data_IF_059100232585
#
_entry.id   IF_059100232585
#
_cell.length_a   1.000
_cell.length_b   1.000
_cell.length_c   1.000
_cell.angle_alpha   90.00
_cell.angle_beta   90.00
_cell.angle_gamma   90.00
#
_symmetry.space_group_name_H-M   'P 1'
#
loop_
_entity.id
_entity.type
_entity.pdbx_description
1 polymer ?
#
# COMPACT_ATOMS: atom_id res chain seq x y z
N UNK A 1 -11.50 14.47 1.76
CA UNK A 1 -10.03 14.16 1.59
C UNK A 1 -9.55 13.33 3.03
N UNK A 2 -8.82 12.52 3.00
CA UNK A 2 -8.93 11.62 4.49
C UNK A 2 -7.05 11.26 4.04
N UNK A 3 -6.62 10.68 5.27
CA UNK A 3 -5.29 10.86 5.44
C UNK A 3 -5.36 9.40 7.31
N UNK A 4 -4.57 8.49 6.31
CA UNK A 4 -3.96 7.24 7.74
C UNK A 4 -2.61 6.70 7.81
N UNK A 5 -2.28 6.28 8.13
CA UNK A 5 -1.20 5.68 8.37
C UNK A 5 -1.32 4.08 8.73
N UNK A 6 -0.67 3.90 7.63
CA UNK A 6 -1.07 2.07 7.67
C UNK A 6 0.17 0.97 6.84
N UNK A 7 1.06 0.10 8.07
CA UNK A 7 2.22 -0.46 7.63
C UNK A 7 2.85 0.23 7.33
N UNK A 8 3.44 1.37 8.14
CA UNK A 8 4.30 2.31 8.20
C UNK A 8 4.18 3.33 7.26
N UNK A 9 3.47 3.40 6.00
CA UNK A 9 3.21 4.04 4.90
C UNK A 9 2.00 5.39 5.40
N UNK A 10 2.06 6.40 4.74
CA UNK A 10 1.37 7.42 4.59
C UNK A 10 0.15 7.23 2.91
N UNK A 11 -1.38 6.96 3.90
CA UNK A 11 -2.44 7.04 2.63
C UNK A 11 -2.84 8.21 2.35
N UNK A 12 -3.38 8.65 1.61
CA UNK A 12 -3.98 9.86 0.78
C UNK A 12 -5.32 9.24 0.10
N UNK A 13 -6.21 10.16 0.33
CA UNK A 13 -7.61 10.22 0.16
C UNK A 13 -8.64 10.89 -0.37
N UNK A 14 -9.10 11.43 -1.59
CA UNK A 14 -10.09 12.47 -1.58
C UNK A 14 -10.55 12.26 -3.28
N UNK A 15 -10.52 13.94 -4.08
CA UNK A 15 -10.76 13.89 -5.33
C UNK A 15 -9.43 14.23 -5.85
N UNK A 16 -8.57 13.91 -6.66
CA UNK A 16 -7.95 14.18 -7.21
C UNK A 16 -7.25 13.11 -8.33
N UNK A 17 -6.49 14.14 -9.24
CA UNK A 17 -5.91 12.88 -10.45
C UNK A 17 -4.81 13.08 -10.07
N UNK A 18 -3.74 13.65 -9.60
CA UNK A 18 -2.25 13.36 -9.07
C UNK A 18 -1.88 13.62 -7.74
N UNK A 19 -0.73 12.97 -7.46
CA UNK A 19 0.03 13.03 -6.05
C UNK A 19 1.49 13.58 -6.39
N UNK A 20 1.69 14.16 -5.94
CA UNK A 20 3.13 14.44 -6.32
C UNK A 20 3.24 14.52 -7.13
N UNK A 21 2.79 14.59 -8.61
CA UNK A 21 3.16 14.76 -9.91
C UNK A 21 2.84 13.55 -10.41
N UNK A 22 2.78 12.42 -9.56
CA UNK A 22 2.46 10.84 -10.22
C UNK A 22 1.23 10.95 -10.54
N UNK A 23 0.03 10.35 -11.44
CA UNK A 23 -0.75 10.07 -11.74
C UNK A 23 -1.36 8.82 -10.82
N UNK A 24 -2.29 9.29 -9.54
CA UNK A 24 -3.06 9.14 -8.71
C UNK A 24 -5.04 9.36 -8.75
N UNK A 25 -5.42 7.82 -8.85
CA UNK A 25 -6.73 8.39 -8.94
C UNK A 25 -7.41 8.34 -7.51
N UNK A 26 -7.74 9.35 -7.23
CA UNK A 26 -8.21 9.11 -5.73
C UNK A 26 -7.66 8.69 -4.36
N UNK A 27 -6.71 7.77 -4.50
CA UNK A 27 -6.07 7.42 -3.41
C UNK A 27 -4.60 7.43 -3.93
N UNK A 28 -3.62 7.41 -3.07
CA UNK A 28 -1.93 7.28 -3.17
C UNK A 28 -1.16 7.01 -1.78
N UNK A 29 -0.13 6.40 -1.77
CA UNK A 29 0.46 6.06 -0.53
C UNK A 29 1.93 6.35 -0.74
N UNK A 30 2.42 7.21 0.19
CA UNK A 30 3.48 7.76 0.49
C UNK A 30 4.78 6.37 0.57
N UNK A 31 5.96 6.18 0.17
CA UNK A 31 7.05 5.31 0.05
C UNK A 31 8.00 5.78 0.90
N UNK A 32 8.40 7.42 1.05
CA UNK A 32 9.23 7.62 1.91
C UNK A 32 9.69 8.42 1.48
N UNK A 33 9.62 8.41 -0.21
CA UNK A 33 10.43 9.32 -1.12
C UNK A 33 9.47 10.23 -2.14
N UNK A 34 8.51 9.03 -2.49
CA UNK A 34 7.31 9.52 -3.79
C UNK A 34 6.19 8.84 -3.53
N UNK A 35 5.09 9.83 -4.32
CA UNK A 35 3.87 8.97 -3.96
C UNK A 35 3.36 8.04 -5.08
N UNK A 36 2.89 6.85 -4.58
CA UNK A 36 2.79 5.74 -5.83
C UNK A 36 1.53 5.82 -5.74
N UNK A 37 0.67 5.42 -6.76
CA UNK A 37 -1.18 4.92 -6.96
C UNK A 37 -1.10 3.48 -6.71
N UNK A 38 -2.49 3.71 -5.94
CA UNK A 38 -2.76 2.38 -5.45
C UNK A 38 -3.59 1.74 -6.40
N UNK A 39 -2.88 0.39 -6.93
CA UNK A 39 -3.56 -0.49 -8.10
C UNK A 39 -4.23 0.75 -8.72
N UNK A 40 -5.18 0.42 -9.95
CA UNK A 40 -6.12 1.57 -10.38
C UNK A 40 -6.65 2.60 -10.13
N UNK A 41 -6.78 2.54 -8.29
CA UNK A 41 -7.24 3.57 -7.48
C UNK A 41 -8.68 3.57 -7.29
N UNK A 42 -9.78 4.60 -7.36
CA UNK A 42 -11.05 4.57 -7.18
C UNK A 42 -11.55 5.69 -7.96
N UNK A 43 -13.23 5.73 -8.91
CA UNK A 43 -13.44 6.20 -9.37
C UNK A 43 -14.23 7.63 -9.02
N UNK A 44 -14.58 8.03 -7.60
CA UNK A 44 -14.80 9.13 -6.67
C UNK A 44 -14.43 9.42 -5.50
N UNK A 45 -14.53 9.92 -4.61
CA UNK A 45 -14.19 10.67 -3.48
C UNK A 45 -14.31 9.35 -2.45
N UNK A 46 -12.52 9.33 -1.93
CA UNK A 46 -12.23 9.19 -0.46
C UNK A 46 -12.96 9.98 0.40
N UNK A 47 -14.16 9.21 1.31
CA UNK A 47 -13.99 9.95 2.32
C UNK A 47 -13.94 9.68 3.36
N UNK A 48 -13.03 8.64 4.11
CA UNK A 48 -12.63 8.30 5.11
C UNK A 48 -11.59 6.92 4.61
N UNK A 49 -11.04 6.93 6.10
CA UNK A 49 -9.42 5.84 6.52
C UNK A 49 -10.00 5.24 7.11
N UNK A 50 -9.72 3.71 8.06
CA UNK A 50 -9.92 3.55 9.15
C UNK A 50 -9.08 2.28 9.31
N UNK A 51 -8.24 1.74 10.17
CA UNK A 51 -8.03 0.23 10.29
C UNK A 51 -8.39 -0.80 10.62
N UNK A 52 -8.67 -1.45 10.33
CA UNK A 52 -9.62 -2.66 11.57
C UNK A 52 -8.83 -3.95 11.01
N UNK A 53 -8.82 -4.70 12.07
CA UNK A 53 -8.16 -6.49 11.41
C UNK A 53 -6.84 -6.45 11.17
N UNK A 54 -6.15 -4.98 11.58
CA UNK A 54 -4.91 -4.97 9.98
C UNK A 54 -5.12 -5.24 9.05
N UNK A 55 -6.11 -4.33 8.70
CA UNK A 55 -6.46 -3.85 7.01
C UNK A 55 -6.68 -2.47 7.22
N UNK A 56 -6.53 -1.89 5.84
CA UNK A 56 -6.91 -0.70 6.06
C UNK A 56 -7.87 -0.79 4.87
N UNK A 57 -9.24 0.35 5.25
CA UNK A 57 -10.77 0.01 4.84
C UNK A 57 -11.00 1.91 4.52
N UNK A 58 -11.21 1.78 3.15
CA UNK A 58 -11.52 3.03 2.60
C UNK A 58 -13.16 3.21 2.49
N UNK A 59 -13.45 4.32 2.69
CA UNK A 59 -15.04 4.51 2.73
C UNK A 59 -14.97 5.84 1.87
N UNK A 60 -16.59 5.84 0.97
CA UNK A 60 -16.72 7.25 0.23
C UNK A 60 -17.66 7.15 -0.82
N UNK A 61 -17.72 7.45 -1.78
CA UNK A 61 -19.04 7.90 -2.91
C UNK A 61 -18.35 7.12 -4.02
N UNK A 62 -17.33 6.33 -3.95
CA UNK A 62 -16.74 5.22 -5.18
C UNK A 62 -17.91 4.30 -5.30
N UNK A 63 -17.72 3.94 -6.56
CA UNK A 63 -18.58 2.35 -7.07
C UNK A 63 -17.26 1.63 -7.40
N UNK A 64 -16.18 2.37 -7.89
CA UNK A 64 -15.58 1.29 -8.47
C UNK A 64 -14.27 1.59 -7.69
N UNK A 65 -13.47 0.11 -7.50
CA UNK A 65 -12.24 0.24 -6.22
C UNK A 65 -11.44 -0.60 -7.13
N UNK A 66 -10.03 -0.09 -8.04
CA UNK A 66 -9.34 -0.91 -8.54
C UNK A 66 -9.72 -1.64 -9.59
N UNK A 67 -10.90 -1.10 -10.62
CA UNK A 67 -11.53 -1.47 -12.09
C UNK A 67 -12.09 -2.80 -11.42
N UNK A 68 -12.64 -2.90 -10.47
CA UNK A 68 -14.20 -4.08 -9.92
C UNK A 68 -14.37 -2.94 -9.02
N UNK A 69 -16.17 -3.63 -9.06
CA UNK A 69 -17.35 -2.79 -8.86
C UNK A 69 -17.32 -3.27 -6.97
N UNK A 70 -16.85 -2.07 -6.39
CA UNK A 70 -17.13 -2.05 -4.99
C UNK A 70 -17.71 -0.82 -4.36
N UNK A 71 -18.88 -0.72 -4.36
CA UNK A 71 -20.01 0.55 -3.25
C UNK A 71 -19.59 0.33 -2.11
N UNK A 72 -19.19 2.32 -1.97
CA UNK A 72 -18.91 2.58 -0.86
C UNK A 72 -18.06 2.55 -0.13
N UNK A 73 -16.98 1.46 -0.35
CA UNK A 73 -16.20 0.90 0.25
C UNK A 73 -15.07 0.18 -0.19
N UNK A 74 -14.03 0.17 0.24
CA UNK A 74 -12.99 -1.05 0.09
C UNK A 74 -12.67 -1.23 0.97
N UNK A 75 -11.70 -2.30 1.13
CA UNK A 75 -10.47 -2.75 1.76
C UNK A 75 -9.14 -2.73 1.17
N UNK A 76 -8.01 -2.11 1.89
CA UNK A 76 -6.82 -3.22 1.06
C UNK A 76 -6.30 -3.97 1.98
N UNK A 77 -6.05 -5.45 1.18
CA UNK A 77 -5.31 -6.20 1.33
C UNK A 77 -4.04 -6.27 0.77
N UNK A 78 -2.63 -4.81 1.50
CA UNK A 78 -1.20 -5.86 1.02
C UNK A 78 -1.05 -6.87 1.41
N UNK A 79 -0.34 -7.91 0.01
CA UNK A 79 0.80 -8.76 0.10
C UNK A 79 1.13 -8.53 1.72
N UNK A 80 1.35 -9.04 2.49
CA UNK A 80 2.83 -8.70 3.92
C UNK A 80 3.79 -9.11 2.99
N UNK A 81 4.69 -8.23 2.47
CA UNK A 81 5.93 -8.64 1.98
C UNK A 81 5.80 -8.57 0.19
N UNK A 82 4.85 -7.89 -0.18
CA UNK A 82 4.85 -7.24 -1.37
C UNK A 82 5.44 -5.93 -0.91
N UNK A 83 6.22 -5.15 -1.57
CA UNK A 83 6.93 -3.88 -1.57
C UNK A 83 6.59 -3.36 -2.68
N UNK A 84 6.89 -3.75 -3.81
CA UNK A 84 6.85 -2.89 -5.26
C UNK A 84 5.30 -2.62 -5.14
N UNK A 85 4.06 -3.22 -4.55
CA UNK A 85 2.92 -2.94 -4.70
C UNK A 85 2.39 -3.47 -6.12
N UNK A 86 3.10 -4.55 -6.54
CA UNK A 86 2.24 -5.16 -7.50
C UNK A 86 1.52 -6.49 -7.51
N UNK A 87 1.43 -6.47 -6.05
CA UNK A 87 0.31 -7.88 -5.89
C UNK A 87 0.81 -9.01 -5.87
N UNK A 88 2.66 -9.61 -5.72
CA UNK A 88 2.93 -10.42 -5.67
C UNK A 88 4.13 -10.59 -4.70
N UNK A 89 4.43 -11.88 -4.01
CA UNK A 89 5.66 -11.67 -3.65
C UNK A 89 6.77 -12.08 -4.33
N UNK A 90 7.60 -11.02 -4.79
CA UNK A 90 8.52 -12.41 -5.87
C UNK A 90 10.11 -11.63 -5.47
N UNK A 91 11.13 -11.79 -6.46
CA UNK A 91 12.35 -11.36 -6.64
C UNK A 91 12.70 -9.93 -6.22
N UNK A 92 11.43 -9.16 -6.99
CA UNK A 92 11.45 -7.70 -6.79
C UNK A 92 11.44 -6.93 -5.47
N UNK A 93 10.32 -7.89 -4.66
CA UNK A 93 10.37 -7.15 -3.81
C UNK A 93 11.53 -7.54 -2.86
N UNK A 94 12.27 -8.69 -2.66
CA UNK A 94 12.92 -9.52 -1.71
C UNK A 94 14.62 -8.29 -2.75
N UNK A 95 14.79 -7.73 -4.20
CA UNK A 95 15.43 -6.87 -3.93
C UNK A 95 15.44 -5.55 -3.01
N UNK A 96 14.28 -5.21 -3.30
CA UNK A 96 13.91 -4.02 -2.54
C UNK A 96 14.20 -4.03 -1.08
N UNK A 97 13.93 -5.31 -0.62
CA UNK A 97 14.31 -5.46 0.65
C UNK A 97 15.90 -5.33 1.20
N UNK A 98 16.47 -6.06 0.10
CA UNK A 98 17.96 -6.31 0.42
C UNK A 98 18.85 -4.78 0.01
N UNK A 99 17.96 -3.97 -0.40
CA UNK A 99 18.31 -2.41 -0.96
C UNK A 99 18.26 -1.91 0.39
N UNK A 100 17.31 -2.13 0.99
CA UNK A 100 16.96 -1.53 2.56
C UNK A 100 18.05 -1.82 3.68
N UNK A 101 18.59 -3.26 3.72
CA UNK A 101 19.43 -4.04 4.74
C UNK A 101 19.90 -3.05 6.09
N UNK A 102 19.45 -3.13 6.81
CA UNK A 102 20.22 -2.30 7.79
C UNK A 102 20.18 -0.82 7.68
N UNK A 103 19.07 -0.52 7.04
CA UNK A 103 18.40 1.11 7.14
C UNK A 103 17.00 1.45 7.80
N UNK A 104 16.94 2.87 7.77
CA UNK A 104 15.42 2.68 8.37
C UNK A 104 14.54 3.43 7.41
N UNK A 105 14.32 2.64 6.14
CA UNK A 105 14.03 3.09 5.03
C UNK A 105 12.34 1.31 5.14
N UNK A 106 12.22 1.69 3.64
CA UNK A 106 10.35 1.09 3.23
C UNK A 106 10.90 -0.39 3.61
N UNK A 107 11.75 -1.01 3.37
CA UNK A 107 11.94 -2.06 4.09
C UNK A 107 11.53 -2.65 5.29
N UNK A 108 11.56 -2.26 6.15
CA UNK A 108 11.14 -2.17 7.25
C UNK A 108 9.38 -2.60 7.26
N UNK A 109 9.19 -3.78 7.59
CA UNK A 109 7.79 -4.43 7.06
C UNK A 109 7.07 -5.09 8.56
N UNK A 110 8.14 -5.11 9.29
CA UNK A 110 7.27 -5.59 10.79
C UNK A 110 7.13 -4.38 11.80
N UNK A 111 7.62 -3.49 11.31
CA UNK A 111 7.63 -1.97 11.95
C UNK A 111 8.37 -1.83 13.44
N UNK A 112 9.68 -2.53 13.59
CA UNK A 112 9.79 -2.37 14.35
C UNK A 112 11.33 -1.44 14.71
N UNK A 113 10.95 -0.42 13.09
CA UNK A 113 12.19 0.52 13.08
C UNK A 113 13.76 -0.07 12.19
N UNK A 114 13.97 -1.38 11.68
CA UNK A 114 14.97 -1.63 11.12
C UNK A 114 14.34 -2.18 10.08
N UNK A 115 15.06 -2.43 9.44
CA UNK A 115 14.98 -3.21 7.64
C UNK A 115 16.14 -4.38 8.35
N UNK A 116 15.80 -5.57 8.62
CA UNK A 116 16.51 -6.72 9.13
C UNK A 116 15.91 -8.08 8.56
N UNK A 117 16.73 -9.51 9.48
CA UNK A 117 16.62 -10.57 9.02
C UNK A 117 14.89 -10.72 8.96
N UNK A 118 14.28 -10.13 10.20
CA UNK A 118 12.84 -10.27 10.59
C UNK A 118 11.97 -10.05 9.62
N UNK A 119 12.47 -9.27 8.66
CA UNK A 119 11.64 -8.75 7.67
C UNK A 119 11.99 -9.62 6.26
N UNK A 120 13.02 -9.99 6.29
CA UNK A 120 13.34 -10.91 5.04
C UNK A 120 12.79 -12.10 5.58
N UNK A 121 12.47 -12.73 7.05
CA UNK A 121 11.41 -13.80 7.22
C UNK A 121 9.82 -13.76 6.71
N UNK A 122 9.53 -12.16 6.90
CA UNK A 122 8.19 -11.84 6.50
C UNK A 122 8.00 -11.77 4.95
N UNK A 123 8.65 -11.46 4.19
CA UNK A 123 9.14 -11.74 2.31
C UNK A 123 9.09 -13.19 2.13
N UNK A 124 10.02 -13.69 2.75
CA UNK A 124 10.37 -15.23 2.42
C UNK A 124 8.69 -16.12 2.70
N UNK A 125 8.33 -15.98 3.77
CA UNK A 125 6.90 -16.55 4.48
C UNK A 125 5.64 -16.41 3.23
N UNK A 126 5.97 -15.32 2.30
CA UNK A 126 4.62 -15.12 1.27
C UNK A 126 5.31 -15.46 0.04
N UNK A 127 6.37 -15.55 -0.14
CA UNK A 127 7.04 -15.71 -1.32
C UNK A 127 6.67 -16.50 -2.29
N UNK A 128 6.26 -16.27 -3.75
CA UNK A 128 4.99 -16.62 -4.72
C UNK A 128 3.73 -16.55 -4.32
N UNK A 129 3.63 -15.71 -3.52
CA UNK A 129 1.79 -15.73 -3.52
C UNK A 129 1.69 -14.41 -4.42
N UNK A 130 0.14 -14.33 -4.60
CA UNK A 130 -0.56 -13.29 -5.07
C UNK A 130 -1.94 -13.18 -5.02
N UNK A 131 -2.08 -11.66 -4.78
CA UNK A 131 -3.36 -11.03 -4.41
C UNK A 131 -4.50 -11.81 -4.93
N UNK A 132 -5.52 -12.10 -4.60
CA UNK A 132 -6.78 -12.33 -5.43
C UNK A 132 -7.38 -11.19 -6.00
#
# INVERSE_FOLDING_TARGET
>A
MALAIYNGQLFAGGRFGTAGGQPCRNVARWDGQTWRSLGAGVDDFVRAFAVHNGELIAGGEFIEADGHLSPYWARWVGLKGDLNGDRQVDQEDLAILIASFETDGAGDIDGDGRTDQSDLGIVLAHYGRECP
#
